data_IF_863321054881
#
_entry.id   IF_863321054881
#
_cell.length_a   1.000
_cell.length_b   1.000
_cell.length_c   1.000
_cell.angle_alpha   90.00
_cell.angle_beta   90.00
_cell.angle_gamma   90.00
#
_symmetry.space_group_name_H-M   'P 1'
#
loop_
_entity.id
_entity.type
_entity.pdbx_description
1 polymer ?
#
# COMPACT_ATOMS: atom_id res chain seq x y z
N UNK A 1 19.59 29.38 18.65
CA UNK A 1 18.86 28.11 19.04
C UNK A 1 17.45 27.75 18.24
N UNK A 2 17.56 29.06 16.93
CA UNK A 2 16.44 28.44 15.84
C UNK A 2 16.75 27.41 15.31
N UNK A 3 18.06 27.39 14.89
CA UNK A 3 18.65 25.73 14.04
C UNK A 3 18.18 24.75 14.70
N UNK A 4 18.78 24.27 15.97
CA UNK A 4 18.03 23.09 16.93
C UNK A 4 16.92 23.03 16.41
N UNK A 5 15.73 23.84 16.90
CA UNK A 5 14.21 23.83 16.84
C UNK A 5 14.30 23.36 15.28
N UNK A 6 14.67 23.90 13.91
CA UNK A 6 14.28 23.41 12.98
C UNK A 6 14.90 22.31 12.55
N UNK A 7 15.78 21.48 13.22
CA UNK A 7 16.03 20.06 12.92
C UNK A 7 15.77 19.44 13.05
N UNK A 8 14.98 19.37 14.40
CA UNK A 8 14.08 18.76 15.05
C UNK A 8 12.48 18.72 14.34
N UNK A 9 12.00 19.53 13.76
CA UNK A 9 10.91 20.01 13.23
C UNK A 9 10.89 19.32 11.96
N UNK A 10 12.15 19.65 11.08
CA UNK A 10 12.32 19.17 9.79
C UNK A 10 12.11 17.49 9.85
N UNK A 11 13.24 16.65 10.85
CA UNK A 11 12.98 15.20 11.14
C UNK A 11 11.98 15.19 11.41
N UNK A 12 10.75 15.45 12.57
CA UNK A 12 9.47 15.56 12.61
C UNK A 12 9.13 15.01 11.55
N UNK A 13 8.90 16.21 10.59
CA UNK A 13 8.49 16.42 9.30
C UNK A 13 8.66 14.63 8.31
N UNK A 14 9.65 14.54 8.69
CA UNK A 14 10.74 13.87 7.35
C UNK A 14 9.74 12.49 8.02
N UNK A 15 10.01 12.06 9.15
CA UNK A 15 9.31 11.15 9.98
C UNK A 15 7.65 10.68 9.26
N UNK A 16 7.22 11.72 9.74
CA UNK A 16 5.20 11.45 8.68
C UNK A 16 6.01 11.21 7.43
N UNK A 17 6.43 12.02 6.28
CA UNK A 17 6.25 11.92 5.21
C UNK A 17 7.07 10.13 5.51
N UNK A 18 7.94 9.60 5.53
CA UNK A 18 8.30 8.32 5.44
C UNK A 18 7.43 7.24 6.05
N UNK A 19 6.85 7.32 7.40
CA UNK A 19 6.05 6.92 7.50
C UNK A 19 4.84 6.72 7.09
N UNK A 20 4.18 7.44 6.76
CA UNK A 20 2.59 7.63 5.74
C UNK A 20 2.83 7.24 4.24
N UNK A 21 4.17 7.27 4.00
CA UNK A 21 4.35 6.33 2.42
C UNK A 21 3.77 5.18 2.96
N UNK A 22 5.08 4.54 3.63
CA UNK A 22 5.08 2.94 3.75
C UNK A 22 3.68 2.49 4.64
N UNK A 23 2.86 3.25 5.46
CA UNK A 23 1.70 2.75 5.80
C UNK A 23 0.73 2.76 4.83
N UNK A 24 0.92 3.59 3.59
CA UNK A 24 -0.36 3.70 2.72
C UNK A 24 0.44 2.68 1.74
N UNK A 25 1.30 2.10 1.62
CA UNK A 25 1.61 0.96 0.49
C UNK A 25 1.52 -0.13 1.34
N UNK A 26 1.63 0.11 2.20
CA UNK A 26 1.45 -1.60 2.89
C UNK A 26 -0.05 -2.08 3.79
N UNK A 27 -0.73 -0.67 3.53
CA UNK A 27 -1.96 -0.83 3.97
C UNK A 27 -2.92 -1.86 2.95
N UNK A 28 -3.83 -2.42 3.73
CA UNK A 28 -5.25 -3.42 2.70
C UNK A 28 -5.94 -2.49 2.84
N UNK A 29 -6.67 -2.49 1.61
CA UNK A 29 -7.60 -1.68 0.65
C UNK A 29 -9.09 -2.22 1.45
N UNK A 30 -8.81 -3.55 1.05
CA UNK A 30 -9.94 -4.57 1.64
C UNK A 30 -10.73 -4.40 3.42
N UNK A 31 -9.26 -4.23 4.09
CA UNK A 31 -10.01 -4.19 5.32
C UNK A 31 -10.14 -2.82 5.30
N UNK A 32 -9.49 -1.50 5.15
CA UNK A 32 -10.06 -0.20 5.08
C UNK A 32 -11.48 -0.55 4.74
N UNK A 33 -11.87 -0.98 3.42
CA UNK A 33 -13.81 -1.14 2.94
C UNK A 33 -14.67 -1.62 4.08
N UNK A 34 -14.06 -2.66 5.01
CA UNK A 34 -14.67 -3.22 5.56
C UNK A 34 -14.95 -2.33 6.84
N UNK A 35 -14.11 -1.68 7.25
CA UNK A 35 -13.86 -0.81 8.47
C UNK A 35 -14.02 0.48 8.31
N UNK A 36 -14.48 1.30 6.83
CA UNK A 36 -14.94 2.33 6.70
C UNK A 36 -16.21 2.80 7.06
N UNK A 37 -17.26 1.75 7.88
CA UNK A 37 -18.65 2.42 8.56
C UNK A 37 -17.76 3.40 10.29
N UNK A 38 -16.26 3.03 10.68
CA UNK A 38 -16.40 3.73 11.83
C UNK A 38 -16.16 5.04 11.92
N UNK A 39 -14.98 5.70 11.23
CA UNK A 39 -14.30 6.66 11.01
C UNK A 39 -14.93 7.83 9.89
N UNK A 40 -16.31 8.61 9.90
CA UNK A 40 -16.49 9.30 8.88
C UNK A 40 -16.00 10.20 8.06
N UNK A 41 -14.65 10.78 8.87
CA UNK A 41 -14.19 11.77 7.90
C UNK A 41 -12.56 11.42 7.52
N UNK A 42 -11.97 10.97 8.54
CA UNK A 42 -10.91 10.00 8.21
C UNK A 42 -11.14 9.49 6.64
N UNK A 43 -11.93 8.28 6.69
CA UNK A 43 -12.56 7.40 5.91
C UNK A 43 -12.44 8.36 4.35
N UNK A 44 -13.17 9.41 4.38
CA UNK A 44 -13.39 9.79 3.02
C UNK A 44 -11.63 10.35 2.38
N UNK A 45 -11.32 10.93 3.14
CA UNK A 45 -9.49 11.25 3.08
C UNK A 45 -9.29 9.94 2.71
N UNK A 46 -8.94 9.10 3.25
CA UNK A 46 -8.24 7.58 2.70
C UNK A 46 -8.57 7.01 1.44
N UNK A 47 -10.29 7.07 1.25
CA UNK A 47 -10.74 7.02 0.06
C UNK A 47 -10.76 7.71 -1.34
N UNK A 48 -10.14 9.19 -0.87
CA UNK A 48 -9.90 9.98 -1.92
C UNK A 48 -8.23 9.26 -2.67
N UNK A 49 -7.65 9.58 -1.27
CA UNK A 49 -6.03 9.03 -1.31
C UNK A 49 -5.67 7.57 -2.31
N UNK A 50 -6.60 6.41 -2.24
CA UNK A 50 -6.76 5.09 -3.19
C UNK A 50 -7.00 5.85 -4.10
N UNK A 51 -8.09 7.13 -4.54
CA UNK A 51 -8.34 7.19 -5.92
C UNK A 51 -7.65 8.03 -6.31
N UNK A 52 -6.80 8.38 -5.75
CA UNK A 52 -5.51 9.24 -6.46
C UNK A 52 -3.96 8.92 -5.76
N UNK A 53 -3.65 7.45 -5.63
CA UNK A 53 -2.64 6.46 -4.75
C UNK A 53 -1.13 7.39 -6.01
N UNK A 54 -1.16 7.48 -7.21
CA UNK A 54 -0.05 8.23 -7.70
C UNK A 54 0.32 10.21 -7.29
N UNK A 55 -0.60 10.33 -7.00
CA UNK A 55 -0.70 11.85 -6.48
C UNK A 55 -0.54 11.54 -4.90
N UNK A 56 -0.51 11.00 -4.30
CA UNK A 56 -0.42 10.79 -2.52
C UNK A 56 0.99 9.99 -2.76
N UNK A 57 1.56 9.15 -3.14
CA UNK A 57 3.11 8.86 -3.04
C UNK A 57 4.11 9.78 -3.72
N UNK A 58 3.57 10.34 -4.87
CA UNK A 58 4.47 11.33 -4.87
C UNK A 58 4.60 12.56 -4.14
N UNK A 59 3.29 12.87 -3.92
CA UNK A 59 3.15 14.25 -2.54
C UNK A 59 4.25 13.53 -1.36
N UNK A 60 3.98 12.07 -0.71
CA UNK A 60 5.09 11.62 0.53
C UNK A 60 6.26 12.62 -0.17
N UNK A 61 6.47 11.92 -1.22
CA UNK A 61 7.70 11.99 -1.43
C UNK A 61 8.92 13.22 -1.83
N UNK A 62 7.82 13.97 -2.60
CA UNK A 62 8.38 15.42 -2.40
C UNK A 62 8.55 16.09 -1.05
N UNK A 63 7.56 16.07 -0.39
CA UNK A 63 7.11 16.53 0.90
C UNK A 63 8.17 16.44 1.67
N UNK A 64 8.95 15.45 1.99
CA UNK A 64 9.92 14.33 2.80
C UNK A 64 11.68 15.09 1.59
N UNK A 65 11.62 14.81 0.43
CA UNK A 65 12.86 15.51 0.16
C UNK A 65 12.58 17.12 0.46
N UNK A 66 11.84 17.93 0.28
CA UNK A 66 11.89 19.59 0.78
C UNK A 66 11.90 19.47 1.96
N UNK A 67 11.58 18.32 2.87
CA UNK A 67 12.39 18.61 4.76
C UNK A 67 13.70 18.09 4.89
N UNK A 68 13.67 17.01 3.80
CA UNK A 68 15.41 16.67 3.89
C UNK A 68 16.44 17.53 3.39
N UNK A 69 16.19 18.50 2.61
CA UNK A 69 17.30 19.58 2.27
C UNK A 69 17.35 20.97 3.17
N UNK A 70 16.57 20.97 3.77
CA UNK A 70 16.25 22.02 5.00
C UNK A 70 17.08 21.60 5.96
N UNK A 71 16.78 20.15 6.49
CA UNK A 71 17.69 19.18 7.61
C UNK A 71 19.24 19.42 7.12
N UNK A 72 19.09 19.14 5.85
CA UNK A 72 20.83 19.06 5.47
C UNK A 72 21.19 20.79 5.32
N UNK A 73 20.91 21.62 4.98
CA UNK A 73 21.61 22.88 5.33
C UNK A 73 21.34 23.16 6.82
N UNK A 74 20.77 22.80 7.61
CA UNK A 74 20.55 23.45 9.29
C UNK A 74 21.52 22.40 9.71
N UNK A 75 22.00 21.31 9.41
CA UNK A 75 23.29 20.27 9.85
C UNK A 75 24.16 20.70 9.39
N UNK A 76 24.45 20.76 8.45
CA UNK A 76 25.85 21.06 7.77
C UNK A 76 26.41 22.77 8.37
N UNK A 77 25.58 23.61 9.55
CA UNK A 77 25.75 24.61 9.85
C UNK A 77 26.05 24.39 11.49
N UNK A 78 25.62 23.12 12.26
CA UNK A 78 26.18 22.37 12.90
C UNK A 78 26.94 21.68 13.39
N UNK A 79 27.20 20.83 12.80
CA UNK A 79 28.63 20.47 12.49
C UNK A 79 29.98 21.36 11.58
N UNK A 80 29.68 21.90 11.23
CA UNK A 80 30.49 23.04 11.04
C UNK A 80 31.92 23.27 11.87
N UNK A 81 31.37 24.12 12.82
CA UNK A 81 31.88 24.46 13.98
C UNK A 81 33.14 23.18 14.91
N UNK A 82 32.40 22.52 15.38
CA UNK A 82 33.18 21.08 15.73
C UNK A 82 33.70 20.45 15.09
N UNK A 83 33.53 20.07 14.21
CA UNK A 83 34.56 19.65 12.63
C UNK A 83 35.78 20.61 12.44
N UNK A 84 35.35 21.63 12.34
CA UNK A 84 36.86 22.67 11.94
C UNK A 84 37.68 22.97 13.01
N UNK A 85 37.47 22.45 14.30
CA UNK A 85 38.37 22.40 15.49
C UNK A 85 39.11 21.14 14.98
N UNK A 86 39.08 20.38 14.55
CA UNK A 86 39.56 18.96 14.23
C UNK A 86 40.23 18.87 12.77
N UNK A 87 39.75 19.22 12.23
CA UNK A 87 39.97 19.43 10.36
C UNK A 87 40.45 20.50 10.00
N UNK A 88 41.50 20.72 8.92
CA UNK A 88 41.76 22.00 8.34
C UNK A 88 41.20 21.65 7.07
N UNK A 89 40.91 20.65 6.71
CA UNK A 89 40.69 20.69 5.37
C UNK A 89 39.34 21.00 5.03
N UNK A 90 38.41 21.90 4.50
CA UNK A 90 37.17 22.07 4.21
C UNK A 90 35.97 20.81 2.79
N UNK A 91 37.14 20.24 2.38
CA UNK A 91 36.89 19.11 1.88
C UNK A 91 36.18 18.23 2.42
N UNK A 92 37.05 17.39 3.36
CA UNK A 92 36.94 16.48 4.64
C UNK A 92 35.98 16.91 5.39
N UNK A 93 35.78 18.47 5.83
CA UNK A 93 34.54 18.50 6.48
C UNK A 93 33.18 18.58 5.86
N UNK A 94 32.90 19.26 5.07
CA UNK A 94 32.09 18.74 3.67
C UNK A 94 31.46 17.30 3.88
N UNK A 95 32.52 16.19 3.61
CA UNK A 95 32.06 14.76 3.62
C UNK A 95 31.86 14.60 4.52
N UNK A 96 32.69 14.83 5.49
CA UNK A 96 32.09 13.91 6.84
C UNK A 96 30.69 14.60 7.57
N UNK A 97 30.78 16.24 7.23
CA UNK A 97 29.04 16.71 7.66
C UNK A 97 28.02 15.70 6.97
N UNK A 98 28.45 15.21 5.49
CA UNK A 98 27.34 14.98 4.81
C UNK A 98 26.92 13.38 5.90
N UNK A 99 28.03 12.60 5.72
CA UNK A 99 28.06 11.25 5.81
C UNK A 99 27.45 11.65 7.48
N UNK A 100 27.72 12.15 8.70
CA UNK A 100 26.84 12.17 9.69
C UNK A 100 25.47 12.36 9.60
N UNK A 101 25.17 13.79 8.84
CA UNK A 101 24.11 13.63 8.78
C UNK A 101 23.11 13.05 7.86
N UNK A 102 23.84 11.97 7.46
CA UNK A 102 22.91 11.01 6.23
C UNK A 102 22.38 10.13 7.42
N UNK A 103 23.43 9.61 8.09
CA UNK A 103 23.41 8.55 8.97
C UNK A 103 22.25 9.07 10.16
N UNK A 104 22.25 10.17 10.84
CA UNK A 104 21.11 10.52 12.07
C UNK A 104 19.94 10.53 11.08
N UNK A 105 19.73 11.06 9.84
CA UNK A 105 18.44 11.25 9.17
C UNK A 105 17.99 9.70 8.86
N UNK A 106 19.02 9.41 8.46
CA UNK A 106 18.38 7.39 7.83
C UNK A 106 18.07 6.69 8.93
N UNK A 107 18.15 6.97 10.38
CA UNK A 107 18.12 6.13 11.57
C UNK A 107 16.78 6.88 12.09
N UNK A 108 16.44 8.01 11.96
CA UNK A 108 15.61 8.65 13.29
C UNK A 108 14.36 9.12 12.00
N UNK A 109 14.58 9.49 10.95
CA UNK A 109 13.68 10.53 9.95
C UNK A 109 13.21 9.15 8.65
N UNK A 110 13.48 7.92 8.53
CA UNK A 110 13.41 7.11 7.80
C UNK A 110 13.11 5.70 7.66
N UNK A 111 14.19 5.28 8.48
CA UNK A 111 14.07 3.47 9.28
C UNK A 111 13.27 3.39 10.16
N UNK A 112 13.15 4.01 11.70
CA UNK A 112 12.35 3.59 12.60
C UNK A 112 11.22 4.37 12.36
N UNK A 113 10.94 5.44 11.76
CA UNK A 113 9.36 5.86 11.02
C UNK A 113 8.86 4.56 10.47
N UNK A 114 9.21 4.61 9.11
CA UNK A 114 9.29 2.98 8.16
C UNK A 114 8.79 1.68 8.79
N UNK A 115 9.62 1.46 10.05
CA UNK A 115 8.85 0.36 10.86
C UNK A 115 7.99 0.42 11.94
N UNK A 116 7.92 1.84 12.36
CA UNK A 116 6.29 1.68 13.31
C UNK A 116 5.55 1.83 12.71
N UNK A 117 5.29 2.53 11.33
CA UNK A 117 4.52 2.92 10.39
C UNK A 117 4.11 1.57 9.53
N UNK A 118 4.79 0.67 9.32
CA UNK A 118 4.17 -0.51 9.04
C UNK A 118 3.83 -1.44 9.94
N UNK A 119 4.07 -1.42 11.38
CA UNK A 119 3.74 -2.19 12.03
C UNK A 119 1.90 -2.35 11.93
N UNK A 120 1.61 -1.38 12.14
CA UNK A 120 0.08 -0.81 12.15
C UNK A 120 -0.33 0.03 11.16
N UNK A 121 -0.91 0.18 9.72
CA UNK A 121 -0.52 0.82 8.57
C UNK A 121 -2.20 1.49 8.66
N UNK A 122 -2.98 0.65 9.04
CA UNK A 122 -4.69 1.46 9.08
C UNK A 122 -4.65 2.01 10.15
N UNK A 123 -4.29 1.82 11.18
CA UNK A 123 -4.43 2.54 12.43
C UNK A 123 -3.38 4.07 12.38
N UNK A 124 -2.29 3.69 11.61
CA UNK A 124 -1.22 5.61 11.29
C UNK A 124 -2.02 5.98 10.18
N UNK A 125 -2.62 5.63 9.22
CA UNK A 125 -3.17 6.35 8.54
C UNK A 125 -4.48 6.95 8.82
N UNK A 126 -5.51 5.90 9.82
CA UNK A 126 -7.03 6.62 9.96
C UNK A 126 -6.33 7.83 10.61
N UNK A 127 -5.38 8.02 11.54
CA UNK A 127 -5.15 8.96 12.35
C UNK A 127 -4.42 10.23 12.05
N UNK A 128 -3.86 9.89 10.79
CA UNK A 128 -2.43 10.49 10.27
C UNK A 128 -3.24 11.66 9.08
N UNK A 129 -4.47 10.97 8.45
CA UNK A 129 -5.10 11.52 6.96
C UNK A 129 -5.90 12.80 7.28
N UNK A 130 -6.27 13.23 8.00
CA UNK A 130 -7.00 14.61 8.05
C UNK A 130 -5.73 15.82 8.10
N UNK A 131 -4.63 15.17 8.47
CA UNK A 131 -3.45 16.03 8.81
C UNK A 131 -3.08 16.09 7.48
N UNK A 132 -2.26 15.28 6.62
CA UNK A 132 -1.44 14.64 5.76
C UNK A 132 -2.65 15.19 4.32
N UNK A 133 -4.02 15.43 4.55
CA UNK A 133 -4.87 15.86 3.42
C UNK A 133 -4.32 17.52 3.21
N UNK A 134 -4.07 17.99 4.27
CA UNK A 134 -3.66 19.57 4.50
C UNK A 134 -2.27 19.78 4.20
N UNK A 135 -1.69 19.05 4.40
CA UNK A 135 -0.25 19.06 3.48
C UNK A 135 -0.33 18.63 2.11
N UNK A 136 -1.27 17.51 1.96
CA UNK A 136 -1.21 17.40 0.43
C UNK A 136 -1.97 18.31 -0.17
N UNK A 137 -2.66 19.27 0.31
CA UNK A 137 -3.52 20.48 -0.85
C UNK A 137 -2.41 21.34 -1.10
N UNK A 138 -1.54 21.72 0.21
CA UNK A 138 -0.44 22.59 -0.31
C UNK A 138 0.63 22.45 -0.91
N UNK A 139 1.26 20.94 -1.61
CA UNK A 139 2.21 20.48 -2.31
C UNK A 139 1.50 20.22 -3.48
N UNK A 140 0.26 19.92 -3.40
CA UNK A 140 -0.66 19.88 -4.85
C UNK A 140 0.52 20.15 -5.97
N UNK A 141 0.51 21.89 -6.17
CA UNK A 141 0.67 22.31 -7.61
C UNK A 141 2.38 21.72 -7.54
N UNK A 142 3.17 21.01 -6.84
CA UNK A 142 4.25 20.93 -7.04
C UNK A 142 4.62 19.60 -7.44
N UNK A 143 3.03 19.11 -6.50
CA UNK A 143 3.16 17.16 -6.95
C UNK A 143 2.48 17.11 -8.54
N UNK A 144 1.36 17.86 -9.08
CA UNK A 144 1.50 17.73 -10.15
C UNK A 144 2.37 18.22 -11.08
N UNK A 145 3.28 19.03 -11.06
CA UNK A 145 4.66 19.06 -12.26
C UNK A 145 5.59 18.10 -11.90
N UNK A 146 5.65 17.03 -11.22
CA UNK A 146 6.43 15.84 -11.27
C UNK A 146 5.73 15.01 -11.59
N UNK A 147 4.44 14.63 -11.64
CA UNK A 147 3.68 13.87 -11.92
C UNK A 147 3.69 14.03 -13.81
N UNK A 148 3.53 14.94 -14.00
CA UNK A 148 3.46 15.46 -15.78
C UNK A 148 5.24 15.11 -15.62
N UNK A 149 6.15 15.72 -15.02
CA UNK A 149 7.26 14.81 -15.67
C UNK A 149 7.68 13.44 -15.66
N UNK A 150 7.48 13.16 -14.82
CA UNK A 150 7.42 11.62 -14.54
C UNK A 150 6.56 10.83 -15.89
N UNK A 151 5.52 11.63 -15.82
CA UNK A 151 4.50 10.76 -17.47
C UNK A 151 4.72 11.33 -18.60
N UNK A 152 5.45 12.56 -19.13
CA UNK A 152 6.59 12.50 -19.88
C UNK A 152 7.73 11.72 -20.12
N UNK A 153 8.39 11.21 -19.20
CA UNK A 153 9.45 10.41 -19.21
C UNK A 153 9.04 9.45 -19.61
N UNK A 154 7.87 8.48 -19.06
CA UNK A 154 7.68 7.20 -19.52
C UNK A 154 6.88 7.59 -20.97
N UNK A 155 6.12 8.48 -21.13
CA UNK A 155 6.05 8.14 -22.79
C UNK A 155 6.90 7.92 -23.62
N UNK A 156 8.50 8.94 -22.97
CA UNK A 156 9.25 9.07 -24.07
C UNK A 156 10.02 7.53 -24.06
N UNK A 157 9.96 6.68 -23.16
CA UNK A 157 10.38 5.08 -23.48
C UNK A 157 9.13 4.20 -23.58
N UNK A 158 8.25 4.55 -23.53
CA UNK A 158 6.95 3.68 -24.47
C UNK A 158 6.63 2.71 -22.97
N UNK A 159 7.05 3.28 -21.92
CA UNK A 159 6.47 2.33 -20.87
C UNK A 159 5.40 3.08 -20.05
N UNK A 160 4.57 4.17 -20.61
CA UNK A 160 3.45 4.44 -20.40
C UNK A 160 1.92 3.26 -20.67
N UNK A 161 1.54 2.84 -20.29
CA UNK A 161 0.44 2.23 -20.42
C UNK A 161 -1.23 2.79 -19.65
N UNK A 162 -1.64 3.64 -20.07
CA UNK A 162 -2.76 4.22 -19.21
C UNK A 162 -4.16 3.83 -19.12
N UNK A 163 -4.18 2.13 -19.60
CA UNK A 163 -4.86 0.89 -18.58
C UNK A 163 -4.80 0.06 -17.92
N UNK A 164 -3.49 0.58 -17.06
CA UNK A 164 -3.21 -0.16 -16.30
C UNK A 164 -3.95 0.76 -14.40
N UNK A 165 -4.47 1.78 -14.83
CA UNK A 165 -4.40 2.94 -13.64
C UNK A 165 -6.42 2.42 -12.88
N UNK A 166 -7.15 1.11 -13.92
CA UNK A 166 -8.50 0.60 -13.28
C UNK A 166 -7.76 -0.51 -11.96
N UNK A 167 -7.71 0.35 -10.81
CA UNK A 167 -7.62 -0.48 -9.36
C UNK A 167 -8.61 -1.45 -9.48
N UNK A 168 -9.40 -2.36 -10.17
CA UNK A 168 -10.16 -3.66 -10.14
C UNK A 168 -9.14 -4.19 -9.01
N UNK A 169 -9.58 -4.57 -7.96
CA UNK A 169 -9.07 -5.33 -6.46
C UNK A 169 -8.73 -6.79 -7.67
N UNK A 170 -7.71 -6.55 -8.09
CA UNK A 170 -6.56 -7.61 -8.54
C UNK A 170 -6.44 -8.97 -8.01
N UNK A 171 -7.45 -10.33 -8.51
CA UNK A 171 -7.47 -11.27 -7.87
C UNK A 171 -5.62 -11.88 -7.34
N UNK A 172 -4.95 -11.35 -7.62
CA UNK A 172 -3.33 -11.31 -6.58
C UNK A 172 -3.68 -10.58 -5.52
N UNK A 173 -3.89 -9.03 -5.06
CA UNK A 173 -4.62 -8.78 -4.01
C UNK A 173 -5.27 -9.36 -3.02
N UNK A 174 -6.53 -10.06 -3.85
CA UNK A 174 -7.73 -11.23 -2.52
C UNK A 174 -6.75 -11.96 -2.06
N UNK A 175 -6.49 -12.67 -2.66
CA UNK A 175 -5.39 -14.00 -2.75
C UNK A 175 -4.48 -14.18 -1.21
N UNK A 176 -3.74 -12.89 -1.68
CA UNK A 176 -2.86 -12.05 -0.70
C UNK A 176 -3.64 -11.96 0.92
N UNK A 177 -4.91 -11.38 0.55
CA UNK A 177 -5.48 -11.01 1.78
C UNK A 177 -6.27 -12.18 2.55
N UNK A 178 -6.57 -13.82 2.05
CA UNK A 178 -6.99 -14.86 2.18
C UNK A 178 -5.86 -15.43 3.00
N UNK A 179 -4.56 -15.56 2.54
CA UNK A 179 -3.52 -15.93 2.90
C UNK A 179 -3.07 -14.88 4.42
N UNK A 180 -3.44 -13.76 4.34
CA UNK A 180 -3.29 -13.09 6.00
C UNK A 180 -3.61 -13.31 6.62
N UNK A 181 -5.03 -13.50 5.97
CA UNK A 181 -6.69 -14.32 7.47
C UNK A 181 -6.05 -15.19 7.62
N UNK A 182 -5.68 -16.42 7.39
CA UNK A 182 -5.45 -17.35 7.33
C UNK A 182 -4.23 -17.62 8.70
N UNK A 183 -3.10 -16.62 8.04
CA UNK A 183 -1.70 -17.13 8.87
C UNK A 183 -2.08 -16.36 10.25
N UNK A 184 -3.19 -15.33 10.66
CA UNK A 184 -3.84 -14.40 11.54
C UNK A 184 -4.65 -15.24 12.27
N UNK A 185 -5.13 -16.03 11.62
CA UNK A 185 -6.18 -17.05 12.41
C UNK A 185 -6.31 -18.26 12.77
N UNK A 186 -5.54 -18.76 14.01
CA UNK A 186 -5.18 -19.72 14.96
C UNK A 186 -6.51 -21.09 15.15
N UNK A 187 -7.50 -20.62 14.61
CA UNK A 187 -8.94 -21.22 14.88
C UNK A 187 -8.72 -22.20 13.59
N UNK A 188 -8.68 -23.34 13.17
CA UNK A 188 -8.90 -23.68 11.66
C UNK A 188 -10.07 -24.00 11.20
N UNK A 189 -10.60 -24.88 12.63
CA UNK A 189 -11.56 -25.79 11.73
C UNK A 189 -13.21 -25.27 11.05
N UNK A 190 -13.50 -24.00 11.11
CA UNK A 190 -14.47 -23.42 10.17
C UNK A 190 -13.91 -22.46 9.54
N UNK A 191 -13.30 -22.09 9.64
CA UNK A 191 -12.74 -20.85 8.21
C UNK A 191 -11.69 -21.64 6.94
N UNK A 192 -11.67 -22.40 7.35
CA UNK A 192 -10.89 -23.20 6.10
C UNK A 192 -12.12 -24.02 5.01
N UNK A 193 -13.32 -23.86 5.16
CA UNK A 193 -14.35 -24.30 4.58
C UNK A 193 -14.71 -23.11 3.75
N UNK A 194 -14.94 -21.84 4.33
CA UNK A 194 -15.55 -20.79 4.19
C UNK A 194 -13.90 -20.22 3.03
N UNK A 195 -13.04 -19.94 3.68
CA UNK A 195 -12.27 -19.56 2.61
C UNK A 195 -11.71 -20.11 1.17
N UNK A 196 -11.80 -21.50 1.30
CA UNK A 196 -12.28 -22.96 0.30
C UNK A 196 -13.18 -22.08 -0.76
N UNK A 197 -14.10 -22.10 0.24
CA UNK A 197 -15.61 -21.47 -1.00
C UNK A 197 -14.80 -19.83 -1.35
N UNK A 198 -14.33 -18.80 -1.22
CA UNK A 198 -14.36 -18.34 -1.75
C UNK A 198 -13.04 -17.81 -2.67
N UNK A 199 -11.92 -18.95 -2.56
CA UNK A 199 -11.05 -19.94 -3.35
C UNK A 199 -11.62 -20.00 -4.50
N UNK A 200 -12.56 -20.57 -4.85
CA UNK A 200 -13.06 -21.40 -5.57
C UNK A 200 -13.92 -20.79 -6.66
N UNK A 201 -14.91 -19.69 -5.42
CA UNK A 201 -15.34 -18.95 -6.10
C UNK A 201 -14.65 -17.66 -7.03
N UNK A 202 -13.39 -17.20 -6.63
CA UNK A 202 -12.64 -16.00 -7.60
C UNK A 202 -12.52 -17.33 -8.55
N UNK A 203 -11.81 -18.34 -8.62
CA UNK A 203 -11.70 -19.00 -9.58
C UNK A 203 -12.97 -19.32 -10.62
N UNK A 204 -14.20 -19.16 -10.59
CA UNK A 204 -15.06 -19.34 -11.20
C UNK A 204 -15.03 -18.57 -12.25
N UNK A 205 -14.02 -17.66 -12.57
CA UNK A 205 -14.14 -16.80 -13.81
C UNK A 205 -13.63 -17.74 -14.57
N UNK A 206 -12.92 -18.33 -14.43
CA UNK A 206 -11.74 -19.33 -14.86
C UNK A 206 -12.15 -20.23 -15.77
N UNK A 207 -13.25 -21.10 -15.20
CA UNK A 207 -13.91 -22.08 -15.00
C UNK A 207 -14.78 -22.50 -16.23
N UNK A 208 -14.65 -23.47 -17.51
CA UNK A 208 -15.41 -23.46 -18.28
C UNK A 208 -16.50 -24.02 -17.71
N UNK A 209 -17.95 -23.96 -18.61
CA UNK A 209 -18.91 -24.41 -18.71
C UNK A 209 -18.72 -26.06 -18.73
N UNK A 210 -17.70 -26.30 -20.06
CA UNK A 210 -17.80 -27.80 -19.87
C UNK A 210 -17.23 -28.64 -18.86
N UNK A 211 -16.33 -27.79 -18.23
CA UNK A 211 -15.66 -28.83 -16.64
C UNK A 211 -16.32 -28.72 -15.96
N UNK A 212 -17.84 -28.42 -15.54
CA UNK A 212 -19.18 -28.15 -14.80
C UNK A 212 -20.10 -29.34 -15.34
N UNK A 213 -19.83 -29.24 -16.60
CA UNK A 213 -21.22 -29.88 -17.12
C UNK A 213 -21.43 -31.15 -16.88
N UNK A 214 -21.93 -31.69 -16.89
CA UNK A 214 -22.01 -33.71 -17.01
C UNK A 214 -22.48 -33.96 -18.36
N UNK A 215 -21.35 -34.55 -18.82
CA UNK A 215 -21.71 -35.40 -20.09
C UNK A 215 -22.73 -35.29 -20.27
N UNK A 216 -23.43 -35.42 -21.76
CA UNK A 216 -24.56 -36.13 -21.90
C UNK A 216 -24.80 -37.39 -21.93
N UNK A 217 -23.42 -38.08 -22.36
CA UNK A 217 -23.61 -39.99 -22.09
C UNK A 217 -23.46 -40.40 -20.64
N UNK A 218 -22.76 -39.48 -19.51
CA UNK A 218 -22.82 -39.95 -17.94
C UNK A 218 -24.24 -39.53 -17.45
N UNK A 219 -25.43 -38.97 -18.08
CA UNK A 219 -26.74 -38.99 -17.46
C UNK A 219 -27.48 -40.17 -17.44
N UNK A 220 -27.54 -40.27 -16.38
CA UNK A 220 -28.63 -41.71 -16.51
C UNK A 220 -30.26 -40.78 -16.78
N UNK A 221 -31.12 -41.32 -17.02
CA UNK A 221 -32.00 -40.94 -17.67
C UNK A 221 -33.17 -42.22 -17.95
N UNK A 222 -34.60 -41.84 -17.45
CA UNK A 222 -35.58 -42.66 -17.59
C UNK A 222 -36.46 -42.15 -18.62
N UNK A 223 -37.51 -42.87 -19.53
CA UNK A 223 -37.97 -42.53 -20.27
C UNK A 223 -39.01 -41.42 -19.76
N UNK A 224 -39.86 -40.64 -20.34
CA UNK A 224 -41.08 -39.90 -19.45
C UNK A 224 -41.92 -40.74 -19.47
N UNK A 225 -42.50 -41.77 -20.48
CA UNK A 225 -44.04 -42.34 -19.99
C UNK A 225 -43.00 -44.06 -20.60
N UNK A 226 -43.95 -44.45 -19.69
CA UNK A 226 -43.70 -45.98 -19.31
C UNK A 226 -42.80 -46.61 -18.14
N UNK A 227 -42.46 -46.22 -17.35
CA UNK A 227 -41.51 -46.62 -16.20
C UNK A 227 -42.28 -46.93 -14.79
N UNK A 228 -42.00 -47.83 -14.17
CA UNK A 228 -42.45 -48.56 -13.14
C UNK A 228 -41.40 -47.87 -11.69
N UNK A 229 -42.18 -47.97 -10.97
CA UNK A 229 -41.59 -47.31 -9.52
C UNK A 229 -40.00 -48.96 -9.08
N UNK A 230 -40.35 -49.44 -9.82
CA UNK A 230 -39.22 -51.10 -9.72
C UNK A 230 -38.04 -50.11 -10.67
N UNK A 231 -38.48 -49.52 -11.57
CA UNK A 231 -37.49 -48.87 -12.80
C UNK A 231 -36.34 -47.97 -12.21
N UNK A 232 -37.59 -47.57 -11.29
CA UNK A 232 -36.96 -45.63 -10.74
C UNK A 232 -36.05 -46.30 -9.77
N UNK A 233 -36.04 -47.46 -9.02
CA UNK A 233 -35.29 -47.78 -7.23
C UNK A 233 -34.28 -48.74 -7.98
N UNK A 234 -34.71 -49.37 -8.99
CA UNK A 234 -33.06 -49.84 -9.74
C UNK A 234 -31.92 -48.93 -10.78
N UNK A 235 -32.36 -48.04 -11.35
CA UNK A 235 -31.76 -46.93 -11.29
C UNK A 235 -31.06 -45.93 -10.38
N UNK A 236 -31.59 -45.79 -9.26
CA UNK A 236 -31.08 -45.45 -7.97
C UNK A 236 -29.79 -46.31 -6.80
N UNK A 237 -29.95 -47.78 -7.50
CA UNK A 237 -29.46 -48.49 -6.55
C UNK A 237 -28.10 -49.07 -6.95
N UNK A 238 -27.94 -49.02 -8.42
CA UNK A 238 -26.65 -48.62 -9.44
C UNK A 238 -25.83 -47.64 -9.23
#
# INVERSE_FOLDING_TARGET
MDTYITIIITLFFSAIFSGMEIAFVSSNKLRFEIEKKKHKISSRVIEFFYKHSEHYISTMLVGNNVVLVIYGIEMAKVLNAPLALFINNSFVIMLLQTLISTIIVLITGEFIPKTIFKSNPNFWLNILAPFIFIIYLILYPITILATFLSKNILRLFKLYNPNKNNDALNKVDLDNLINEIIEETHNIDNIENDVLIFQNALDFSDVKLRDCAIPRIEIIALPYEGNTLEDLQKTFTE
#
